data_IF_506303013317
#
_entry.id   IF_506303013317
#
_cell.length_a   1.000
_cell.length_b   1.000
_cell.length_c   1.000
_cell.angle_alpha   90.00
_cell.angle_beta   90.00
_cell.angle_gamma   90.00
#
_symmetry.space_group_name_H-M   'P 1'
#
loop_
_entity.id
_entity.type
_entity.pdbx_description
1 polymer ?
#
# COMPACT_ATOMS: atom_id res chain seq x y z
N UNK A 1 -5.33 -16.33 -0.38
CA UNK A 1 -4.41 -15.76 0.67
C UNK A 1 -4.53 -16.09 1.66
N UNK A 2 -3.21 -16.05 2.49
CA UNK A 2 -3.24 -16.33 3.46
C UNK A 2 -2.63 -15.18 4.04
N UNK A 3 -3.52 -14.89 5.29
CA UNK A 3 -3.75 -14.21 6.40
C UNK A 3 -2.36 -14.08 7.04
N UNK A 4 -1.89 -12.75 7.31
CA UNK A 4 -0.63 -12.20 8.04
C UNK A 4 1.24 -12.57 7.46
N UNK A 5 1.90 -12.09 8.39
CA UNK A 5 3.27 -12.12 7.23
C UNK A 5 3.69 -12.90 6.20
N UNK A 6 4.12 -12.69 5.47
CA UNK A 6 4.89 -13.89 4.45
C UNK A 6 6.34 -13.78 3.92
N UNK A 7 7.22 -14.29 4.71
CA UNK A 7 8.64 -14.75 4.41
C UNK A 7 8.84 -14.32 2.55
N UNK A 8 8.20 -14.87 2.55
CA UNK A 8 8.90 -15.19 0.74
C UNK A 8 7.61 -13.78 -0.25
N UNK A 9 7.28 -13.19 0.21
CA UNK A 9 6.95 -11.78 0.19
C UNK A 9 7.79 -11.37 -1.14
N UNK A 10 7.84 -10.84 -2.66
CA UNK A 10 8.43 -10.50 -3.75
C UNK A 10 8.92 -8.88 -3.15
N UNK A 11 7.86 -8.41 -2.65
CA UNK A 11 7.94 -6.70 -1.85
C UNK A 11 7.77 -6.62 -0.77
N UNK A 12 8.95 -5.50 0.12
CA UNK A 12 8.54 -5.61 1.04
C UNK A 12 8.40 -4.03 1.21
N UNK A 13 8.05 -3.36 2.07
CA UNK A 13 7.49 -1.97 2.54
C UNK A 13 7.91 -1.35 3.72
N UNK A 14 8.49 -0.20 3.50
CA UNK A 14 9.37 -0.08 5.00
C UNK A 14 8.85 1.52 5.38
N UNK A 15 7.76 1.80 5.51
CA UNK A 15 7.60 3.45 6.07
C UNK A 15 6.71 4.06 7.45
N UNK A 16 6.61 4.87 7.53
CA UNK A 16 6.18 5.47 9.17
C UNK A 16 4.64 4.93 8.75
N UNK A 17 3.49 5.18 10.20
CA UNK A 17 2.55 4.87 10.31
C UNK A 17 1.36 5.92 9.98
N UNK A 18 2.12 6.84 9.58
CA UNK A 18 1.12 8.47 9.26
C UNK A 18 1.22 8.23 7.68
N UNK A 19 2.34 7.95 6.96
CA UNK A 19 2.65 7.55 5.65
C UNK A 19 1.67 6.54 5.09
N UNK A 20 1.46 5.26 6.00
CA UNK A 20 1.27 4.06 5.61
C UNK A 20 -0.51 4.61 5.85
N UNK A 21 -1.03 5.33 6.74
CA UNK A 21 -2.26 5.51 6.66
C UNK A 21 -2.82 6.85 5.43
N UNK A 22 -1.98 7.39 5.07
CA UNK A 22 -2.58 8.16 3.96
C UNK A 22 -2.58 7.25 2.74
N UNK A 23 -1.61 6.64 2.29
CA UNK A 23 -1.27 5.60 1.44
C UNK A 23 -3.13 4.57 1.48
N UNK A 24 -3.03 3.74 2.22
CA UNK A 24 -3.87 2.75 2.21
C UNK A 24 -5.02 2.98 2.65
N UNK A 25 -5.30 3.93 3.91
CA UNK A 25 -6.79 4.40 4.17
C UNK A 25 -7.48 5.41 3.61
N UNK A 26 -6.36 6.81 3.42
CA UNK A 26 -7.04 8.12 2.71
C UNK A 26 -7.28 7.99 1.13
N UNK A 27 -6.13 6.97 0.53
CA UNK A 27 -6.05 6.68 -0.80
C UNK A 27 -5.36 7.90 -1.30
N UNK A 28 -4.77 8.03 -0.83
CA UNK A 28 -3.61 9.31 -1.23
C UNK A 28 -2.00 8.74 -1.74
N UNK A 29 -2.61 8.43 -2.62
CA UNK A 29 -1.19 7.50 -3.98
C UNK A 29 -0.53 8.52 -4.30
N UNK A 30 -0.34 10.08 -3.87
CA UNK A 30 0.56 10.78 -4.46
C UNK A 30 1.59 10.82 -3.19
N UNK A 31 1.08 11.21 -2.05
CA UNK A 31 2.04 10.86 -0.75
C UNK A 31 3.18 9.80 -0.68
N UNK A 32 2.45 8.57 -1.40
CA UNK A 32 3.56 7.26 -1.56
C UNK A 32 4.57 7.42 -2.46
N UNK A 33 4.21 8.23 -3.62
CA UNK A 33 5.32 8.15 -4.72
C UNK A 33 6.34 9.46 -4.04
N UNK A 34 5.76 10.90 -3.28
CA UNK A 34 6.80 11.88 -2.92
C UNK A 34 7.47 11.19 -1.84
N UNK A 35 7.18 10.39 -0.90
CA UNK A 35 7.84 9.82 0.10
C UNK A 35 9.05 9.01 -0.21
N UNK A 36 8.71 7.57 -1.54
CA UNK A 36 9.68 6.98 -2.04
C UNK A 36 10.45 8.20 -2.56
N UNK A 37 10.38 9.14 -3.16
CA UNK A 37 11.34 10.22 -4.01
C UNK A 37 12.23 11.07 -3.08
N UNK A 38 11.37 11.26 -2.09
CA UNK A 38 11.85 11.97 -0.21
C UNK A 38 13.02 10.70 0.30
N UNK A 39 13.21 9.62 -0.30
CA UNK A 39 13.79 8.09 0.61
C UNK A 39 12.58 8.27 2.15
N UNK A 40 12.01 8.58 2.55
CA UNK A 40 10.70 8.28 3.53
C UNK A 40 10.86 7.11 3.66
N UNK A 41 10.21 6.58 2.22
CA UNK A 41 9.37 5.12 1.79
C UNK A 41 10.85 4.57 1.37
N UNK A 42 10.79 2.64 2.43
CA UNK A 42 12.04 2.34 1.77
C UNK A 42 11.26 1.32 1.26
N UNK A 43 12.09 0.40 -0.01
CA UNK A 43 11.28 -0.47 -0.86
C UNK A 43 12.14 -1.33 -1.03
N UNK A 44 12.20 -2.71 -0.32
CA UNK A 44 13.20 -3.94 -1.38
C UNK A 44 12.23 -4.85 -1.61
N UNK A 45 13.03 -5.39 -3.01
CA UNK A 45 12.27 -6.23 -4.00
C UNK A 45 11.86 -5.66 -4.97
N UNK A 46 10.75 -6.05 -5.73
CA UNK A 46 10.24 -6.20 -7.09
C UNK A 46 9.27 -4.65 -6.99
N UNK A 47 10.33 -3.88 -7.26
CA UNK A 47 9.99 -2.29 -7.28
C UNK A 47 8.32 -2.32 -8.84
N UNK A 48 8.47 -3.24 -9.57
CA UNK A 48 7.67 -3.05 -10.84
C UNK A 48 6.23 -3.28 -10.22
N UNK A 49 6.36 -4.34 -9.19
CA UNK A 49 4.76 -4.81 -8.26
C UNK A 49 4.00 -3.45 -7.39
N UNK A 50 4.89 -2.62 -7.15
CA UNK A 50 4.20 -1.37 -6.82
C UNK A 50 3.97 -0.53 -7.65
N UNK A 51 4.31 0.05 -9.08
CA UNK A 51 3.74 0.57 -9.90
C UNK A 51 3.06 -0.18 -10.65
N UNK A 52 3.31 -1.40 -11.13
CA UNK A 52 1.94 -1.90 -11.21
C UNK A 52 0.52 -1.60 -10.68
N UNK A 53 0.91 -2.08 -9.15
CA UNK A 53 -0.55 -1.53 -8.23
C UNK A 53 -0.95 0.22 -8.35
N UNK A 54 -0.32 0.93 -8.93
CA UNK A 54 -1.20 1.88 -9.15
C UNK A 54 -2.16 2.40 -10.54
N UNK A 55 -2.22 1.05 -11.33
CA UNK A 55 -2.75 1.34 -12.75
C UNK A 55 -3.80 0.41 -12.81
N UNK A 56 -3.25 -0.95 -11.42
CA UNK A 56 -4.83 -1.67 -11.84
C UNK A 56 -5.99 -1.50 -11.03
N UNK A 57 -7.02 -1.28 -11.83
CA UNK A 57 -7.82 -0.74 -10.97
C UNK A 57 -9.03 -1.99 -10.39
N UNK A 58 -9.47 -1.91 -8.59
CA UNK A 58 -9.63 -2.60 -7.93
C UNK A 58 -11.01 -3.22 -8.18
N UNK A 59 -10.91 -4.37 -8.38
CA UNK A 59 -12.36 -5.47 -8.05
C UNK A 59 -13.32 -4.84 -6.97
N UNK A 60 -14.77 -5.23 -7.35
CA UNK A 60 -15.59 -4.78 -6.43
C UNK A 60 -15.24 -5.24 -5.02
N UNK A 61 -14.99 -6.76 -5.01
CA UNK A 61 -14.87 -7.36 -3.46
C UNK A 61 -12.97 -6.58 -2.88
N UNK A 62 -12.65 -6.00 -3.57
CA UNK A 62 -11.69 -5.00 -3.17
C UNK A 62 -11.82 -3.70 -2.85
N UNK A 63 -12.92 -2.78 -3.83
CA UNK A 63 -13.20 -2.21 -3.31
C UNK A 63 -13.86 -2.31 -1.97
N UNK A 64 -14.90 -3.00 -1.79
CA UNK A 64 -15.61 -3.46 -0.35
C UNK A 64 -14.71 -3.55 0.59
N UNK A 65 -13.57 -4.16 0.49
CA UNK A 65 -12.50 -4.32 1.53
C UNK A 65 -11.70 -3.12 1.90
N UNK A 66 -11.15 -2.46 1.09
CA UNK A 66 -10.87 -1.05 1.58
C UNK A 66 -11.96 -0.09 2.27
N UNK A 67 -13.33 -0.37 1.69
CA UNK A 67 -14.25 0.52 2.80
C UNK A 67 -14.52 -0.24 3.89
N UNK A 68 -14.55 -1.15 3.90
CA UNK A 68 -14.64 -2.34 5.51
C UNK A 68 -13.39 -1.53 6.31
N UNK A 69 -12.08 -1.87 5.56
CA UNK A 69 -11.36 -1.34 6.38
C UNK A 69 -10.31 0.08 6.99
N UNK A 70 -11.46 1.05 5.82
CA UNK A 70 -11.27 2.79 6.35
C UNK A 70 -12.57 2.71 7.24
N UNK A 71 -13.40 1.77 7.64
CA UNK A 71 -14.30 2.54 8.78
C UNK A 71 -13.84 1.85 10.57
N UNK A 72 -12.85 0.81 10.25
CA UNK A 72 -12.49 0.28 11.24
C UNK A 72 -11.02 0.84 12.04
N UNK A 73 -10.54 1.81 10.87
CA UNK A 73 -9.42 2.39 11.21
C UNK A 73 -9.49 4.19 11.33
N UNK A 74 -10.47 4.46 11.15
CA UNK A 74 -11.28 6.02 11.68
C UNK A 74 -11.12 6.04 13.15
#
# INVERSE_FOLDING_TARGET
FSPGHQPTATTKLTLSEALARKIFIEADAAAGVQAFLAGEMQVEGDIAKLVAMQTVEPSDPQKKLTKDIAAITA
#
